data_IF_805574467700
#
_entry.id   IF_805574467700
#
_cell.length_a   1.000
_cell.length_b   1.000
_cell.length_c   1.000
_cell.angle_alpha   90.00
_cell.angle_beta   90.00
_cell.angle_gamma   90.00
#
_symmetry.space_group_name_H-M   'P 1'
#
loop_
_entity.id
_entity.type
_entity.pdbx_description
1 polymer ?
#
# COMPACT_ATOMS: atom_id res chain seq x y z
N UNK A 1 -7.87 8.03 -12.60
CA UNK A 1 -6.82 7.95 -13.73
C UNK A 1 -7.05 7.64 -14.69
N UNK A 2 -8.33 7.93 -15.21
CA UNK A 2 -8.78 7.49 -16.32
C UNK A 2 -8.48 7.76 -17.51
N UNK A 3 -8.00 7.25 -18.11
CA UNK A 3 -7.54 7.25 -20.12
C UNK A 3 -5.99 8.07 -20.17
N UNK A 4 -5.63 8.03 -19.20
CA UNK A 4 -4.00 8.39 -19.20
C UNK A 4 -2.99 7.37 -20.13
N UNK A 5 -2.91 8.03 -21.28
CA UNK A 5 -2.34 7.35 -22.44
C UNK A 5 -0.60 8.00 -22.55
N UNK A 6 -0.05 7.02 -22.14
CA UNK A 6 1.84 7.88 -22.34
C UNK A 6 1.73 8.33 -24.10
N UNK A 7 2.67 9.81 -23.67
CA UNK A 7 2.69 10.74 -24.44
C UNK A 7 1.81 12.08 -24.91
N UNK A 8 0.26 11.39 -24.24
CA UNK A 8 -0.30 12.56 -24.74
C UNK A 8 -0.70 13.70 -23.79
N UNK A 9 -0.93 14.84 -24.25
CA UNK A 9 -1.30 16.25 -23.30
C UNK A 9 -1.70 16.29 -21.53
N UNK A 10 -2.32 14.81 -21.91
CA UNK A 10 -3.28 14.90 -20.65
C UNK A 10 -2.26 14.13 -19.66
N UNK A 11 -1.45 13.25 -20.40
CA UNK A 11 -0.28 12.61 -19.44
C UNK A 11 1.20 13.47 -19.19
N UNK A 12 1.41 14.60 -19.69
CA UNK A 12 2.10 15.41 -19.35
C UNK A 12 1.76 16.65 -18.76
N UNK A 13 0.62 16.48 -18.40
CA UNK A 13 -0.16 17.56 -17.15
C UNK A 13 -0.03 16.44 -15.91
N UNK A 14 -0.56 15.42 -16.18
CA UNK A 14 -0.63 14.29 -14.74
C UNK A 14 0.96 13.86 -14.33
N UNK A 15 1.42 13.30 -15.07
CA UNK A 15 3.02 13.06 -14.40
C UNK A 15 3.72 14.42 -13.97
N UNK A 16 3.57 16.07 -14.67
CA UNK A 16 3.78 17.38 -13.51
C UNK A 16 3.16 17.48 -12.55
N UNK A 17 2.01 17.33 -12.14
CA UNK A 17 1.08 17.55 -10.90
C UNK A 17 1.42 16.44 -10.19
N UNK A 18 1.64 15.12 -10.49
CA UNK A 18 1.74 13.59 -9.99
C UNK A 18 4.04 14.16 -9.02
N UNK A 19 4.66 14.75 -9.44
CA UNK A 19 5.90 15.09 -9.44
C UNK A 19 5.65 16.31 -8.41
N UNK A 20 5.40 17.14 -8.96
CA UNK A 20 4.47 18.61 -7.91
C UNK A 20 4.30 17.64 -6.27
N UNK A 21 3.00 17.54 -6.50
CA UNK A 21 2.31 17.02 -5.42
C UNK A 21 3.50 16.00 -4.31
N UNK A 22 3.99 15.20 -5.16
CA UNK A 22 5.44 14.17 -4.06
C UNK A 22 6.35 15.54 -3.60
N UNK A 23 6.61 16.32 -4.63
CA UNK A 23 7.90 17.09 -4.22
C UNK A 23 7.11 18.31 -2.95
N UNK A 24 6.12 18.73 -3.21
CA UNK A 24 5.60 19.63 -2.11
C UNK A 24 4.83 18.76 -0.90
N UNK A 25 4.24 17.74 -1.37
CA UNK A 25 3.30 16.78 0.26
C UNK A 25 3.97 15.87 0.27
N UNK A 26 4.66 15.44 -0.17
CA UNK A 26 5.24 13.85 0.29
C UNK A 26 3.98 12.62 -0.48
N UNK A 27 3.22 13.11 -0.62
CA UNK A 27 1.94 12.27 -1.06
C UNK A 27 0.60 13.08 -1.90
N UNK A 28 -0.27 12.07 -2.55
CA UNK A 28 -1.44 12.82 -2.99
C UNK A 28 -2.54 11.64 -2.97
N UNK A 29 -3.88 12.18 -3.68
CA UNK A 29 -4.67 11.12 -3.57
C UNK A 29 -4.78 10.82 -4.71
N UNK A 30 -5.22 9.28 -5.02
CA UNK A 30 -5.64 9.46 -6.45
C UNK A 30 -6.94 8.54 -6.52
N UNK A 31 -7.34 8.85 -7.58
CA UNK A 31 -8.89 8.20 -7.94
C UNK A 31 -8.57 6.92 -9.27
N UNK A 32 -9.04 5.66 -8.49
CA UNK A 32 -8.49 4.19 -9.28
C UNK A 32 -9.60 3.48 -9.48
N UNK A 33 -10.22 3.54 -10.49
CA UNK A 33 -11.63 3.12 -11.09
C UNK A 33 -11.05 1.13 -11.35
N UNK A 34 -10.07 0.82 -11.92
CA UNK A 34 -9.36 -0.37 -12.12
C UNK A 34 -9.83 -1.30 -10.82
N UNK A 35 -10.03 -0.88 -9.39
CA UNK A 35 -10.23 -1.32 -8.54
C UNK A 35 -12.40 -1.50 -8.53
N UNK A 36 -12.75 -2.25 -8.52
CA UNK A 36 -13.85 -1.95 -8.64
C UNK A 36 -14.48 -1.90 -7.01
N UNK A 37 -15.61 -1.66 -6.51
CA UNK A 37 -16.08 -1.39 -5.30
C UNK A 37 -16.70 -2.92 -5.30
N UNK A 38 -16.89 -3.61 -5.68
CA UNK A 38 -17.41 -5.19 -5.76
C UNK A 38 -15.88 -5.83 -5.04
N UNK A 39 -14.79 -5.97 -6.09
CA UNK A 39 -13.84 -6.50 -6.09
C UNK A 39 -12.93 -5.97 -4.44
N UNK A 40 -13.63 -4.34 -4.08
CA UNK A 40 -12.85 -3.93 -2.99
C UNK A 40 -13.82 -4.50 -1.31
N UNK A 41 -14.74 -4.84 -1.48
CA UNK A 41 -15.86 -5.38 -0.49
C UNK A 41 -15.23 -6.83 -0.54
N UNK A 42 -15.13 -7.61 -1.41
CA UNK A 42 -14.77 -8.97 -1.07
C UNK A 42 -13.13 -9.02 -0.28
N UNK A 43 -12.16 -7.94 -0.86
CA UNK A 43 -11.35 -7.99 -0.49
C UNK A 43 -11.58 -7.61 1.09
N UNK A 44 -12.38 -6.43 1.67
CA UNK A 44 -12.03 -6.42 2.90
C UNK A 44 -12.94 -7.51 4.00
N UNK A 45 -13.76 -8.07 3.24
CA UNK A 45 -14.23 -9.17 3.77
C UNK A 45 -13.56 -10.33 4.18
N UNK A 46 -12.96 -10.56 2.66
CA UNK A 46 -11.37 -11.32 3.45
C UNK A 46 -10.50 -11.24 4.37
N UNK A 47 -10.08 -9.68 4.21
CA UNK A 47 -9.34 -9.47 5.30
C UNK A 47 -10.03 -9.56 7.13
N UNK A 48 -11.41 -9.38 6.84
CA UNK A 48 -11.75 -10.18 8.27
C UNK A 48 -11.83 -11.33 8.37
N UNK A 49 -11.90 -12.27 7.99
CA UNK A 49 -11.79 -13.64 7.74
C UNK A 49 -10.16 -13.94 8.09
N UNK A 50 -9.09 -13.37 7.52
CA UNK A 50 -7.74 -13.22 7.66
C UNK A 50 -7.86 -12.81 9.18
N UNK A 51 -8.17 -12.08 9.75
CA UNK A 51 -7.72 -11.57 10.98
C UNK A 51 -9.10 -12.06 12.05
N UNK A 52 -10.00 -12.98 11.64
CA UNK A 52 -10.67 -13.56 12.69
C UNK A 52 -9.67 -15.28 12.61
N UNK A 53 -8.76 -15.44 12.18
CA UNK A 53 -7.84 -16.87 12.57
C UNK A 53 -7.38 -16.61 13.62
N UNK A 54 -6.90 -18.03 14.38
CA UNK A 54 -6.47 -17.62 15.89
C UNK A 54 -5.09 -17.13 15.91
N UNK A 55 -4.68 -16.14 16.66
CA UNK A 55 -3.15 -15.58 16.40
C UNK A 55 -1.90 -16.67 16.01
N UNK A 56 -2.18 -17.91 17.02
CA UNK A 56 -0.85 -19.00 16.49
C UNK A 56 -0.62 -19.55 14.85
N UNK A 57 -2.22 -19.52 14.80
CA UNK A 57 -1.84 -19.76 12.94
C UNK A 57 -1.32 -18.45 12.20
N UNK A 58 -1.75 -17.22 12.42
CA UNK A 58 -1.41 -15.56 11.88
C UNK A 58 0.24 -15.54 12.44
N UNK A 59 0.30 -16.24 13.23
CA UNK A 59 1.69 -15.53 13.76
C UNK A 59 2.56 -17.06 12.90
N UNK A 60 1.71 -17.70 12.24
CA UNK A 60 2.93 -18.65 11.26
C UNK A 60 3.45 -18.07 10.08
N UNK A 61 2.82 -16.80 9.82
CA UNK A 61 3.18 -15.53 8.93
C UNK A 61 4.99 -14.42 9.66
N UNK A 62 6.01 -15.63 10.00
CA UNK A 62 6.51 -14.60 9.97
C UNK A 62 7.99 -14.56 9.03
N UNK A 63 8.45 -14.10 9.91
CA UNK A 63 9.82 -12.90 8.84
C UNK A 63 11.19 -12.67 9.80
N UNK A 64 12.10 -13.15 9.49
CA UNK A 64 13.41 -12.34 10.39
C UNK A 64 13.53 -10.74 9.55
N UNK A 65 12.66 -10.45 8.68
CA UNK A 65 12.81 -8.73 8.37
C UNK A 65 11.77 -8.33 8.75
N UNK A 66 12.13 -7.35 9.61
CA UNK A 66 10.95 -6.60 10.55
C UNK A 66 9.94 -5.73 9.80
N UNK A 67 8.94 -6.02 10.11
CA UNK A 67 7.75 -5.82 9.24
C UNK A 67 7.23 -6.73 8.05
N UNK A 68 7.96 -7.88 8.05
CA UNK A 68 7.74 -8.58 6.45
C UNK A 68 7.08 -10.01 6.96
N UNK A 69 5.94 -9.90 8.42
CA UNK A 69 5.51 -10.80 9.07
C UNK A 69 4.32 -10.40 9.50
N UNK A 70 3.97 -11.64 10.34
CA UNK A 70 2.63 -10.65 11.82
C UNK A 70 3.27 -10.21 12.66
N UNK A 71 2.48 -9.22 12.67
CA UNK A 71 2.99 -7.88 14.05
C UNK A 71 1.82 -7.94 14.53
N UNK A 72 1.52 -7.87 15.78
CA UNK A 72 0.62 -7.88 16.85
C UNK A 72 0.66 -8.26 18.21
N UNK A 73 0.14 -7.82 19.79
CA UNK A 73 0.42 -8.08 21.09
C UNK A 73 1.54 -7.32 21.30
N UNK A 74 1.60 -5.71 20.77
CA UNK A 74 2.56 -5.60 21.41
C UNK A 74 1.94 -4.51 22.20
N UNK A 75 2.44 -4.31 23.16
CA UNK A 75 1.97 -3.50 24.72
C UNK A 75 2.10 -2.13 24.67
N UNK A 76 2.83 -1.42 23.70
CA UNK A 76 3.20 -0.30 22.92
C UNK A 76 2.06 0.12 22.16
N UNK A 77 1.64 -0.68 21.87
CA UNK A 77 0.04 -0.59 20.28
C UNK A 77 -0.57 -1.58 20.17
N UNK A 78 -1.43 -1.92 21.46
CA UNK A 78 -2.04 -2.53 21.90
C UNK A 78 -3.81 -2.97 20.57
N UNK A 79 -3.85 -2.05 20.22
CA UNK A 79 -4.88 -1.81 18.70
C UNK A 79 -4.59 -2.84 17.48
N UNK A 80 -2.70 -2.64 17.57
CA UNK A 80 -2.31 -2.89 15.89
C UNK A 80 -2.65 -4.25 15.92
N UNK A 81 -2.70 -5.06 14.29
CA UNK A 81 -2.43 -6.17 14.03
C UNK A 81 -2.22 -6.26 12.43
N UNK A 82 -0.99 -6.56 12.21
CA UNK A 82 -0.74 -6.81 10.82
C UNK A 82 -0.05 -7.96 10.35
N UNK A 83 -0.60 -8.41 8.55
CA UNK A 83 0.10 -9.53 8.05
C UNK A 83 0.46 -9.13 6.54
N UNK A 84 1.63 -9.90 6.58
CA UNK A 84 2.13 -9.76 5.16
C UNK A 84 2.56 -10.80 4.18
N UNK A 85 2.01 -10.22 3.09
CA UNK A 85 1.70 -10.89 1.51
C UNK A 85 3.00 -10.62 0.91
N UNK A 86 3.77 -11.25 0.76
CA UNK A 86 4.73 -11.42 -0.31
C UNK A 86 4.55 -11.31 -1.69
N UNK A 87 5.32 -10.57 -2.53
CA UNK A 87 4.94 -11.12 -4.06
C UNK A 87 3.65 -10.78 -4.16
N UNK A 88 2.91 -10.13 -3.99
CA UNK A 88 1.02 -10.12 -3.66
C UNK A 88 0.53 -9.75 -5.23
N UNK A 89 1.11 -9.58 -5.68
CA UNK A 89 0.72 -9.61 -7.64
C UNK A 89 1.02 -10.87 -8.59
N UNK A 90 1.57 -11.72 -7.85
CA UNK A 90 1.94 -13.15 -8.28
C UNK A 90 1.00 -14.19 -7.64
N UNK A 91 0.61 -15.55 -8.22
CA UNK A 91 0.04 -16.02 -7.92
C UNK A 91 0.83 -17.52 -6.53
N UNK A 92 2.16 -17.91 -6.74
CA UNK A 92 2.64 -18.30 -6.04
C UNK A 92 3.07 -17.95 -4.79
N UNK A 93 3.15 -15.78 -4.36
CA UNK A 93 3.29 -15.36 -3.67
C UNK A 93 1.77 -15.77 -2.39
N UNK A 94 0.32 -15.15 -3.29
CA UNK A 94 -0.66 -15.02 -2.85
C UNK A 94 -0.83 -16.44 -2.37
N UNK A 95 -0.95 -17.52 -3.00
CA UNK A 95 -1.15 -18.96 -2.73
C UNK A 95 -0.22 -19.68 -1.49
N UNK A 96 1.07 -18.97 -1.97
CA UNK A 96 2.05 -19.77 -0.16
C UNK A 96 1.50 -18.75 0.41
N UNK A 97 1.05 -17.97 0.74
CA UNK A 97 0.55 -17.09 2.17
C UNK A 97 -1.04 -17.75 2.59
N UNK A 98 -1.83 -17.78 1.58
CA UNK A 98 -2.60 -18.95 1.54
C UNK A 98 -2.72 -20.44 2.54
N UNK A 99 -1.76 -20.95 1.41
CA UNK A 99 -1.68 -22.07 2.24
C UNK A 99 -1.05 -22.07 3.95
N UNK A 100 -0.38 -21.30 4.10
CA UNK A 100 0.21 -21.47 5.54
C UNK A 100 -1.06 -20.78 6.42
N UNK A 101 -1.85 -19.95 5.64
CA UNK A 101 -2.99 -19.04 6.79
C UNK A 101 -4.07 -20.73 6.83
N UNK A 102 -3.94 -21.02 5.34
CA UNK A 102 -5.29 -21.64 5.23
C UNK A 102 -4.59 -23.50 4.63
N UNK A 103 -4.19 -24.37 5.96
CA UNK A 103 -3.68 -25.19 5.31
C UNK A 103 -4.92 -26.25 4.55
N UNK A 104 -5.83 -26.58 4.56
CA UNK A 104 -7.14 -26.82 3.89
C UNK A 104 -7.32 -25.99 2.31
N UNK A 105 -6.67 -25.00 2.35
CA UNK A 105 -6.83 -24.28 1.02
C UNK A 105 -7.98 -23.01 1.56
N UNK A 106 -7.81 -22.06 0.22
CA UNK A 106 -9.27 -21.23 0.18
C UNK A 106 -9.01 -20.61 -0.77
N UNK A 107 -9.23 -21.37 -1.61
CA UNK A 107 -8.98 -20.60 -2.87
C UNK A 107 -9.96 -19.12 -3.65
N UNK A 108 -10.75 -18.75 -2.87
CA UNK A 108 -11.42 -17.24 -3.06
C UNK A 108 -10.68 -16.31 -2.39
N UNK A 109 -10.06 -17.11 -1.42
CA UNK A 109 -8.87 -15.20 -0.63
C UNK A 109 -7.78 -15.63 -1.77
N UNK A 110 -7.52 -16.59 -1.89
CA UNK A 110 -6.28 -16.45 -2.83
C UNK A 110 -6.48 -15.51 -4.12
N UNK A 111 -7.96 -16.24 -4.53
CA UNK A 111 -7.92 -15.20 -6.08
C UNK A 111 -8.43 -13.78 -6.10
N UNK A 112 -9.19 -13.10 -4.76
CA UNK A 112 -9.50 -11.96 -4.55
C UNK A 112 -7.87 -11.23 -4.43
N UNK A 113 -6.86 -11.72 -3.28
CA UNK A 113 -5.88 -10.72 -2.58
C UNK A 113 -5.16 -10.81 -3.91
N UNK A 114 -5.02 -11.99 -5.06
CA UNK A 114 -4.22 -11.90 -6.54
C UNK A 114 -5.00 -10.87 -7.25
N UNK A 115 -5.97 -10.56 -8.00
CA UNK A 115 -6.67 -9.79 -8.74
C UNK A 115 -6.63 -8.21 -7.63
N UNK A 116 -6.79 -7.98 -6.24
CA UNK A 116 -6.47 -6.84 -5.67
C UNK A 116 -5.05 -6.33 -6.21
N UNK A 117 -3.73 -7.17 -5.83
CA UNK A 117 -2.59 -7.09 -5.89
C UNK A 117 -2.25 -6.59 -6.82
N UNK A 118 -2.79 -7.83 -7.98
CA UNK A 118 -2.53 -7.12 -9.77
C UNK A 118 -2.62 -5.58 -9.61
N UNK A 119 -3.91 -5.61 -9.73
CA UNK A 119 -4.52 -3.85 -9.77
C UNK A 119 -3.68 -3.03 -8.96
N UNK A 120 -3.57 -2.93 -7.49
CA UNK A 120 -2.77 -2.05 -7.05
C UNK A 120 -1.47 -1.70 -7.24
N UNK A 121 -0.73 -3.00 -8.08
CA UNK A 121 0.54 -3.17 -8.73
C UNK A 121 0.58 -2.14 -10.33
N UNK A 122 -0.55 -2.49 -11.18
CA UNK A 122 -0.60 -1.49 -12.43
C UNK A 122 -0.71 0.18 -11.82
N UNK A 123 -1.26 0.24 -10.74
CA UNK A 123 -1.55 1.82 -10.56
C UNK A 123 -0.12 2.13 -10.06
N UNK A 124 0.38 1.35 -8.76
CA UNK A 124 1.94 2.04 -8.99
C UNK A 124 2.77 2.19 -9.86
N UNK A 125 2.90 0.92 -10.91
CA UNK A 125 3.61 1.20 -12.00
C UNK A 125 3.04 2.51 -12.99
N UNK A 126 2.29 2.68 -12.97
CA UNK A 126 1.70 3.97 -13.69
C UNK A 126 2.24 5.19 -12.78
N UNK A 127 2.02 5.17 -11.73
CA UNK A 127 2.81 6.38 -10.51
C UNK A 127 4.12 6.34 -11.03
N UNK A 128 5.07 5.73 -10.79
CA UNK A 128 6.32 4.44 -11.24
C UNK A 128 6.61 5.66 -12.48
N UNK A 129 6.57 5.33 -13.56
CA UNK A 129 5.96 5.69 -14.49
C UNK A 129 6.23 7.17 -15.18
N UNK A 130 5.16 7.72 -14.30
CA UNK A 130 4.88 9.40 -14.62
C UNK A 130 6.04 10.01 -13.73
N UNK A 131 6.31 9.48 -12.16
CA UNK A 131 7.49 10.34 -11.51
C UNK A 131 8.63 10.07 -12.64
N UNK A 132 9.26 8.99 -13.19
CA UNK A 132 10.53 8.63 -14.18
C UNK A 132 10.42 9.29 -14.96
N UNK A 133 9.50 9.64 -15.58
CA UNK A 133 9.17 10.57 -17.00
C UNK A 133 9.16 11.88 -16.60
N UNK A 134 8.90 12.44 -15.47
CA UNK A 134 8.91 13.35 -15.06
C UNK A 134 10.48 14.23 -14.96
N UNK A 135 11.24 13.38 -14.60
CA UNK A 135 12.20 13.75 -14.47
C UNK A 135 13.18 13.59 -15.50
N UNK A 136 12.70 12.86 -17.04
CA UNK A 136 13.78 12.63 -17.95
C UNK A 136 14.69 11.43 -18.35
N UNK A 137 13.98 10.41 -16.90
CA UNK A 137 14.99 9.48 -16.74
C UNK A 137 14.34 7.93 -17.44
N UNK A 138 13.96 8.17 -18.57
CA UNK A 138 12.72 7.14 -19.16
C UNK A 138 13.33 5.74 -19.45
N UNK A 139 14.35 5.62 -19.75
CA UNK A 139 15.90 5.05 -20.15
C UNK A 139 15.70 3.85 -18.96
N UNK A 140 15.42 4.24 -17.98
CA UNK A 140 15.78 3.60 -16.66
C UNK A 140 14.44 2.84 -16.00
N UNK A 141 13.34 3.32 -17.42
CA UNK A 141 12.05 2.69 -16.17
C UNK A 141 11.78 1.47 -16.29
N UNK A 142 12.00 0.64 -17.54
CA UNK A 142 12.19 -0.65 -17.49
C UNK A 142 13.14 -1.39 -17.05
N UNK A 143 14.43 -0.99 -16.39
CA UNK A 143 15.57 -1.68 -15.44
C UNK A 143 14.31 -1.72 -14.02
N UNK A 144 14.01 -0.65 -13.47
CA UNK A 144 13.14 -0.07 -12.29
C UNK A 144 12.51 -1.62 -11.97
N UNK A 145 11.55 -1.45 -13.49
CA UNK A 145 10.43 -2.25 -13.57
C UNK A 145 10.58 -3.94 -13.04
N UNK A 146 12.16 -4.20 -13.57
CA UNK A 146 11.74 -5.70 -13.39
C UNK A 146 13.03 -5.78 -11.97
N UNK A 147 13.76 -4.77 -11.13
CA UNK A 147 13.71 -4.82 -10.08
C UNK A 147 12.62 -4.66 -8.65
N UNK A 148 11.37 -3.86 -8.79
CA UNK A 148 10.29 -4.35 -8.27
C UNK A 148 10.34 -5.33 -7.69
N UNK A 149 10.01 -5.68 -6.63
CA UNK A 149 8.72 -6.28 -5.61
C UNK A 149 7.91 -5.72 -5.11
N UNK A 150 6.78 -6.50 -4.97
CA UNK A 150 5.07 -6.24 -4.36
C UNK A 150 5.36 -7.00 -3.05
N UNK A 151 4.79 -5.91 -2.04
CA UNK A 151 4.71 -6.33 -0.81
C UNK A 151 3.24 -5.73 -0.11
N UNK A 152 1.97 -6.88 -0.09
CA UNK A 152 0.66 -5.81 0.87
C UNK A 152 1.26 -6.17 1.84
N UNK A 153 0.95 -5.19 2.84
CA UNK A 153 0.78 -5.02 4.63
C UNK A 153 -1.02 -5.06 4.85
N UNK A 154 -1.74 -5.95 5.04
CA UNK A 154 -3.05 -5.66 5.69
C UNK A 154 -2.82 -5.92 6.96
N UNK A 155 -3.43 -4.34 7.33
CA UNK A 155 -3.52 -3.87 8.89
C UNK A 155 -4.99 -4.10 9.34
N UNK A 156 -5.23 -4.09 10.52
CA UNK A 156 -6.39 -4.26 11.16
C UNK A 156 -5.92 -3.01 12.70
N UNK A 157 -7.03 -2.38 12.76
CA UNK A 157 -6.77 -1.74 14.25
C UNK A 157 -8.00 -2.04 14.96
N UNK A 158 -8.22 -2.27 16.41
CA UNK A 158 -9.26 -2.58 17.26
C UNK A 158 -9.63 -1.52 17.64
N UNK A 159 -11.08 -1.24 18.41
CA UNK A 159 -11.45 -0.06 19.00
C UNK A 159 -10.46 -0.39 20.77
N UNK A 160 -9.54 0.95 20.90
CA UNK A 160 -8.99 0.62 21.91
C UNK A 160 -9.92 0.14 23.55
N UNK A 161 -9.61 -0.03 24.29
CA UNK A 161 -10.34 -0.66 25.51
C UNK A 161 -10.24 0.91 26.42
N UNK A 162 -10.64 0.79 27.98
CA UNK A 162 -9.98 1.71 28.62
C UNK A 162 -8.92 1.89 29.03
N UNK A 163 -8.46 3.31 29.25
CA UNK A 163 -6.67 3.30 29.34
C UNK A 163 -5.73 2.79 28.45
N UNK A 164 -6.29 2.35 27.12
CA UNK A 164 -5.46 2.01 26.02
C UNK A 164 -5.18 3.01 25.25
N UNK A 165 -3.98 3.83 24.49
CA UNK A 165 -3.69 4.55 23.52
C UNK A 165 -4.37 3.97 21.98
N UNK A 166 -4.90 5.18 21.46
CA UNK A 166 -5.64 5.14 20.51
C UNK A 166 -4.86 4.95 19.09
N UNK A 167 -3.44 5.16 19.47
CA UNK A 167 -2.49 5.42 18.51
C UNK A 167 -2.58 3.81 18.30
N UNK A 168 -2.50 3.59 16.42
CA UNK A 168 -2.97 2.59 15.53
C UNK A 168 -1.26 2.58 15.30
N UNK A 169 -0.35 3.07 14.72
CA UNK A 169 1.42 2.83 14.77
C UNK A 169 2.16 4.23 14.88
N UNK A 170 3.39 4.21 15.14
CA UNK A 170 4.25 4.78 15.59
C UNK A 170 4.72 5.86 14.44
N UNK A 171 4.70 7.20 14.52
CA UNK A 171 5.31 8.35 13.63
C UNK A 171 6.06 7.85 12.86
N UNK A 172 5.97 7.37 11.49
CA UNK A 172 7.19 6.87 11.04
C UNK A 172 6.96 7.87 9.00
N UNK A 173 8.13 7.39 8.47
CA UNK A 173 8.38 7.38 6.79
C UNK A 173 8.07 5.86 6.35
N UNK A 174 7.70 5.96 5.38
CA UNK A 174 7.90 4.27 3.85
C UNK A 174 9.23 4.56 3.50
N UNK A 175 9.70 2.86 3.28
CA UNK A 175 11.45 3.20 3.19
C UNK A 175 11.18 2.74 1.37
N UNK A 176 9.55 2.32 1.19
CA UNK A 176 9.73 2.05 -0.44
C UNK A 176 9.90 3.33 -1.25
N UNK A 177 9.95 3.38 -2.41
CA UNK A 177 9.93 4.16 -3.58
C UNK A 177 8.24 4.69 -3.79
N UNK A 178 7.66 3.78 -4.03
CA UNK A 178 6.25 4.52 -3.35
C UNK A 178 5.35 3.83 -2.44
N UNK A 179 4.80 4.09 -1.89
CA UNK A 179 3.50 3.21 -0.93
C UNK A 179 2.39 3.60 -1.59
N UNK A 180 1.17 2.47 -1.34
CA UNK A 180 -0.10 2.68 -1.92
C UNK A 180 -1.04 2.15 -0.23
N UNK A 181 -1.88 3.32 -0.13
CA UNK A 181 -2.55 2.99 1.25
C UNK A 181 -4.15 3.18 0.86
N UNK A 182 -4.76 2.17 1.03
CA UNK A 182 -6.65 1.85 1.03
C UNK A 182 -7.01 1.57 2.26
N UNK A 183 -7.88 2.62 2.72
CA UNK A 183 -8.62 2.01 3.71
C UNK A 183 -9.81 2.00 3.32
N UNK A 184 -10.44 1.51 4.56
CA UNK A 184 -12.01 1.03 4.53
C UNK A 184 -12.49 2.68 5.17
N UNK A 185 -13.94 3.11 5.55
CA UNK A 185 -14.41 3.93 5.74
C UNK A 185 -13.90 4.63 6.79
N UNK A 186 -13.23 3.83 7.74
CA UNK A 186 -12.74 4.47 9.35
C UNK A 186 -12.00 5.46 9.08
N UNK A 187 -12.12 6.60 9.56
CA UNK A 187 -10.88 7.99 9.79
C UNK A 187 -10.18 7.52 10.36
N UNK A 188 -8.45 7.43 10.29
CA UNK A 188 -7.77 7.74 11.15
C UNK A 188 -6.05 7.70 10.98
N UNK A 189 -6.01 8.39 9.46
CA UNK A 189 -5.02 8.48 8.58
C UNK A 189 -4.33 10.00 8.56
N UNK A 190 -3.54 10.46 9.23
CA UNK A 190 -3.22 11.93 9.12
C UNK A 190 -1.63 11.60 8.35
N UNK A 191 -1.11 12.54 7.67
CA UNK A 191 0.10 12.77 7.26
C UNK A 191 0.63 14.38 7.72
N UNK A 192 2.10 13.76 7.90
CA UNK A 192 2.64 15.11 8.18
C UNK A 192 3.19 16.04 6.95
N UNK A 193 2.58 17.62 6.74
CA UNK A 193 3.21 18.35 5.79
C UNK A 193 4.85 18.71 6.14
N UNK A 194 5.36 19.17 5.34
CA UNK A 194 6.58 19.86 5.29
C UNK A 194 6.79 20.92 5.92
N UNK A 195 5.48 21.85 6.72
CA UNK A 195 5.53 22.93 7.47
C UNK A 195 5.30 22.39 9.42
N UNK A 196 5.26 20.74 9.34
CA UNK A 196 4.96 20.12 10.57
C UNK A 196 3.87 19.74 10.86
N UNK A 197 2.77 20.63 9.98
CA UNK A 197 1.20 20.83 10.21
C UNK A 197 0.71 19.04 9.83
N UNK A 198 0.01 18.39 11.00
CA UNK A 198 -1.13 17.36 10.52
C UNK A 198 -2.01 17.28 9.69
N UNK A 199 -2.28 16.73 8.77
CA UNK A 199 -3.45 17.14 7.87
C UNK A 199 -3.80 15.22 8.26
N UNK A 200 -5.66 15.74 8.13
CA UNK A 200 -5.96 14.58 8.02
C UNK A 200 -6.60 14.01 6.65
N UNK A 201 -6.55 12.98 6.33
CA UNK A 201 -7.03 12.43 5.12
C UNK A 201 -8.01 11.73 4.87
N UNK A 202 -9.31 12.11 3.90
CA UNK A 202 -10.19 11.42 3.90
C UNK A 202 -10.50 10.58 2.74
N UNK A 203 -10.68 9.89 2.74
CA UNK A 203 -11.04 8.56 1.88
C UNK A 203 -12.29 8.13 1.36
N UNK A 204 -12.16 8.16 0.46
CA UNK A 204 -13.42 8.03 -0.49
C UNK A 204 -13.14 6.04 -0.97
N UNK A 205 -14.64 5.59 -1.82
CA UNK A 205 -13.92 3.82 -1.71
C UNK A 205 -13.18 3.84 -2.85
N UNK A 206 -13.20 4.74 -3.77
CA UNK A 206 -12.35 4.58 -4.94
C UNK A 206 -10.91 5.13 -4.66
N UNK A 207 -10.50 5.86 -3.66
CA UNK A 207 -9.34 6.56 -3.57
C UNK A 207 -8.62 6.25 -2.98
N UNK A 208 -6.96 6.08 -3.50
CA UNK A 208 -5.70 5.55 -2.85
C UNK A 208 -4.89 6.76 -2.81
N UNK A 209 -4.28 6.77 -1.42
CA UNK A 209 -3.69 7.63 -0.96
C UNK A 209 -1.77 7.12 -1.59
N UNK A 210 -1.46 7.54 -2.57
CA UNK A 210 0.17 7.59 -2.62
C UNK A 210 1.20 8.67 -1.88
N UNK A 211 1.87 7.68 -1.53
CA UNK A 211 2.95 8.46 -0.16
C UNK A 211 4.39 7.72 -1.21
N UNK A 212 5.18 8.87 -1.83
CA UNK A 212 6.30 9.10 -1.66
C UNK A 212 7.39 8.59 -0.76
N UNK A 213 8.45 7.47 -0.53
CA UNK A 213 9.18 6.69 0.62
C UNK A 213 10.33 7.48 0.23
N UNK A 214 10.89 6.80 1.46
CA UNK A 214 12.48 7.21 1.67
C UNK A 214 13.43 7.27 0.16
N UNK A 215 12.92 5.67 -0.03
CA UNK A 215 13.82 5.36 -1.62
C UNK A 215 14.03 6.61 -2.62
N UNK A 216 12.69 7.47 -2.73
CA UNK A 216 12.31 8.48 -3.85
C UNK A 216 13.13 9.51 -3.37
N UNK A 217 13.31 9.69 -2.04
CA UNK A 217 14.29 11.20 -1.47
C UNK A 217 15.48 10.89 -2.24
N UNK A 218 16.43 9.58 -2.16
CA UNK A 218 17.37 9.65 -2.27
C UNK A 218 17.68 9.10 -3.75
N UNK A 219 16.46 8.88 -4.59
CA UNK A 219 16.34 8.83 -6.08
C UNK A 219 16.93 10.68 -6.48
N UNK A 220 16.04 10.95 -5.97
CA UNK A 220 15.47 12.61 -6.11
C UNK A 220 17.05 13.38 -6.32
N UNK A 221 18.06 13.32 -4.23
CA UNK A 221 19.23 13.88 -3.83
C UNK A 221 20.50 13.31 -4.98
N UNK A 222 20.56 12.12 -5.55
CA UNK A 222 21.52 11.59 -6.74
C UNK A 222 21.23 12.32 -8.10
N UNK A 223 20.60 13.33 -8.33
CA UNK A 223 19.96 13.94 -9.58
C UNK A 223 20.52 15.79 -9.77
N UNK A 224 20.77 16.08 -8.49
CA UNK A 224 21.03 17.33 -8.43
C UNK A 224 22.67 17.49 -8.14
#
# INVERSE_FOLDING_TARGET
MENLKPGTNSWLSAHSDVRRAIKEYGSFIALYDKVSAELNNEVFNKLKELFDLPTKTKSQNWSDKVYYGYVGQLAHLPIHESLAIADANTLDGVQSFTNLMWPSGNDNFCENMLKYGKKVAEQEQLVSKMVVESYGLERYYNSHLHSMTYFLRTIKYREPEIDETNAGTDIHTEKSLITILHQNQVHGLQIQARNGNWIDVDFTLESFVIIAGDASLVCSLSFY
#
